data_IF_335916179670
#
_entry.id   IF_335916179670
#
_cell.length_a   1.000
_cell.length_b   1.000
_cell.length_c   1.000
_cell.angle_alpha   90.00
_cell.angle_beta   90.00
_cell.angle_gamma   90.00
#
_symmetry.space_group_name_H-M   'P 1'
#
loop_
_entity.id
_entity.type
_entity.pdbx_description
1 polymer ?
#
# COMPACT_ATOMS: atom_id res chain seq x y z
N UNK A 1 -1.33 14.36 5.67
CA UNK A 1 -2.30 13.16 6.81
C UNK A 1 -2.82 14.04 7.54
N UNK A 2 -4.21 13.47 7.80
CA UNK A 2 -5.59 14.14 7.82
C UNK A 2 -6.37 14.14 8.87
N UNK A 3 -6.53 14.44 9.66
CA UNK A 3 -7.76 13.92 10.81
C UNK A 3 -8.55 15.07 11.17
N UNK A 4 -10.06 14.47 10.92
CA UNK A 4 -11.51 15.49 11.04
C UNK A 4 -12.31 14.62 11.98
N UNK A 5 -13.33 15.51 12.69
CA UNK A 5 -14.25 14.42 13.31
C UNK A 5 -15.56 14.18 12.44
N UNK A 6 -15.74 12.54 12.62
CA UNK A 6 -16.94 12.28 11.81
C UNK A 6 -17.84 10.76 12.38
N UNK A 7 -19.14 11.09 11.60
CA UNK A 7 -19.52 9.57 11.88
C UNK A 7 -19.11 8.38 11.39
N UNK A 8 -19.04 7.20 12.08
CA UNK A 8 -18.67 5.90 11.16
C UNK A 8 -20.12 5.18 9.63
N UNK A 9 -19.95 4.13 9.95
CA UNK A 9 -21.15 3.99 8.93
C UNK A 9 -22.48 3.53 9.92
N UNK A 10 -22.19 3.26 11.30
CA UNK A 10 -23.02 3.21 12.38
C UNK A 10 -23.74 4.31 12.75
N UNK A 11 -22.96 5.46 12.34
CA UNK A 11 -23.64 6.86 12.77
C UNK A 11 -22.91 7.27 14.43
N UNK A 12 -21.90 6.27 14.65
CA UNK A 12 -21.35 6.75 15.91
C UNK A 12 -20.30 7.67 15.73
N UNK A 13 -20.24 8.47 16.43
CA UNK A 13 -19.00 9.59 16.12
C UNK A 13 -17.40 9.10 17.03
N UNK A 14 -16.92 9.39 15.92
CA UNK A 14 -15.60 9.03 15.47
C UNK A 14 -14.52 10.04 15.17
N UNK A 15 -12.99 10.06 15.57
CA UNK A 15 -12.30 10.64 14.74
C UNK A 15 -12.14 10.32 13.50
N UNK A 16 -12.00 10.90 12.24
CA UNK A 16 -11.96 10.25 10.55
C UNK A 16 -10.57 10.64 10.39
N UNK A 17 -9.73 9.82 9.93
CA UNK A 17 -8.22 10.06 8.67
C UNK A 17 -7.98 9.65 7.67
N UNK A 18 -7.67 10.71 6.79
CA UNK A 18 -7.43 10.34 5.58
C UNK A 18 -5.78 10.28 5.20
N UNK A 19 -5.45 9.40 4.09
CA UNK A 19 -4.12 9.30 3.56
C UNK A 19 -3.69 9.46 2.22
N UNK A 20 -2.79 9.72 1.49
CA UNK A 20 -2.48 10.12 0.10
C UNK A 20 -0.73 9.42 0.09
N UNK A 21 -0.68 8.30 -0.12
CA UNK A 21 0.76 7.77 0.13
C UNK A 21 1.29 7.44 -1.21
N UNK A 22 2.20 6.99 -1.82
CA UNK A 22 2.67 6.53 -3.14
C UNK A 22 4.03 5.51 -2.59
N UNK A 23 3.61 4.36 -3.07
CA UNK A 23 4.78 2.79 -2.37
C UNK A 23 5.58 3.15 -3.76
N UNK A 24 6.78 3.19 -3.65
CA UNK A 24 7.85 2.48 -4.57
C UNK A 24 8.45 1.33 -3.99
N UNK A 25 8.59 0.15 -4.55
CA UNK A 25 9.43 -0.86 -4.77
C UNK A 25 10.55 -1.29 -6.16
N UNK A 26 11.45 -1.72 -5.80
CA UNK A 26 12.03 -2.12 -6.86
C UNK A 26 12.17 -3.74 -7.20
N UNK A 27 11.60 -3.91 -8.20
CA UNK A 27 11.55 -5.61 -8.64
C UNK A 27 12.63 -5.77 -10.23
N UNK A 28 13.01 -6.79 -9.53
CA UNK A 28 14.15 -7.20 -10.01
C UNK A 28 13.88 -8.35 -10.96
N UNK A 29 13.99 -9.07 -12.38
CA UNK A 29 13.66 -10.61 -12.56
C UNK A 29 15.16 -10.68 -12.86
N UNK A 30 15.49 -11.87 -12.27
CA UNK A 30 16.84 -12.81 -12.28
C UNK A 30 17.09 -13.46 -13.64
N UNK A 31 15.97 -14.13 -13.64
CA UNK A 31 16.11 -15.30 -14.80
C UNK A 31 16.81 -14.62 -16.42
N UNK A 32 17.57 -15.68 -16.94
CA UNK A 32 18.40 -15.42 -18.04
C UNK A 32 17.48 -15.66 -19.01
N UNK A 33 16.49 -16.52 -19.30
CA UNK A 33 16.07 -17.19 -20.43
C UNK A 33 14.54 -16.69 -20.63
N UNK A 34 13.88 -15.91 -19.92
CA UNK A 34 12.10 -15.62 -19.92
C UNK A 34 12.33 -14.43 -19.18
N UNK A 35 10.90 -13.17 -20.26
CA UNK A 35 10.48 -12.34 -19.16
C UNK A 35 9.50 -12.99 -17.91
N UNK A 36 9.26 -12.66 -17.16
CA UNK A 36 8.03 -12.56 -16.04
C UNK A 36 6.77 -11.64 -16.33
N UNK A 37 5.67 -12.19 -16.23
CA UNK A 37 4.47 -11.42 -16.48
C UNK A 37 4.00 -11.46 -14.49
N UNK A 38 4.57 -10.04 -14.43
CA UNK A 38 3.86 -9.95 -12.77
C UNK A 38 2.91 -9.06 -12.59
N UNK A 39 2.02 -9.56 -11.08
CA UNK A 39 0.92 -9.24 -11.30
C UNK A 39 0.86 -9.03 -9.18
N UNK A 40 0.28 -8.57 -8.56
CA UNK A 40 0.02 -8.16 -7.49
C UNK A 40 -1.92 -8.28 -6.75
N UNK A 41 -1.89 -8.38 -5.48
CA UNK A 41 -2.90 -7.79 -4.56
C UNK A 41 -2.92 -6.97 -4.59
N UNK A 42 -4.13 -6.33 -4.52
CA UNK A 42 -3.79 -5.03 -3.91
C UNK A 42 -3.22 -4.83 -2.45
N UNK A 43 -1.92 -3.22 -2.55
CA UNK A 43 -1.61 -3.09 -1.63
C UNK A 43 -1.89 -2.52 -0.64
N UNK A 44 -2.28 -2.99 0.64
CA UNK A 44 -2.70 -2.53 1.58
C UNK A 44 -1.66 -1.95 3.05
N UNK A 45 -2.13 -0.86 3.54
CA UNK A 45 -1.33 -0.19 4.80
C UNK A 45 -2.47 -0.45 5.88
N UNK A 46 -1.69 -1.17 6.81
CA UNK A 46 -2.36 -1.39 8.06
C UNK A 46 -1.75 -0.75 9.11
N UNK A 47 -2.32 0.04 10.33
CA UNK A 47 -2.59 0.16 11.59
C UNK A 47 -3.08 -0.95 12.19
N UNK A 48 -1.72 -1.76 12.95
CA UNK A 48 -2.23 -3.15 13.71
C UNK A 48 -3.25 -3.77 12.74
N UNK A 49 -4.26 -4.27 13.07
CA UNK A 49 -4.93 -4.97 12.39
C UNK A 49 -6.51 -3.95 11.46
N UNK A 50 -6.06 -2.56 11.85
CA UNK A 50 -6.80 -1.86 10.75
C UNK A 50 -6.41 -1.91 9.43
N UNK A 51 -7.05 -2.14 8.76
CA UNK A 51 -6.67 -1.00 7.11
C UNK A 51 -7.03 0.27 7.06
N UNK A 52 -6.03 1.04 6.86
CA UNK A 52 -6.44 2.29 6.75
C UNK A 52 -6.13 2.97 5.58
N UNK A 53 -5.69 2.21 4.40
CA UNK A 53 -5.52 2.32 2.83
C UNK A 53 -5.38 1.42 1.61
N UNK A 54 -5.48 1.51 0.52
CA UNK A 54 -5.15 0.32 -0.53
C UNK A 54 -4.82 0.90 -1.49
N UNK A 55 -4.51 0.39 -2.41
CA UNK A 55 -3.81 0.87 -3.81
C UNK A 55 -3.14 -0.09 -4.95
N UNK A 56 -4.01 -0.13 -5.92
CA UNK A 56 -3.74 -1.39 -7.15
C UNK A 56 -2.61 -1.26 -7.97
N UNK A 57 -1.51 -2.15 -7.87
CA UNK A 57 -0.32 -2.39 -8.92
C UNK A 57 -0.98 -2.19 -10.21
N UNK A 58 -0.26 -2.32 -10.86
CA UNK A 58 -0.54 -2.36 -12.50
C UNK A 58 0.16 -3.06 -12.68
N UNK A 59 -0.38 -4.64 -13.47
CA UNK A 59 0.69 -5.37 -13.93
C UNK A 59 1.30 -5.33 -14.95
N UNK A 60 2.89 -5.60 -14.48
CA UNK A 60 3.72 -5.43 -16.25
C UNK A 60 4.18 -6.73 -16.19
N UNK A 61 4.87 -6.80 -17.52
CA UNK A 61 6.19 -7.86 -17.71
C UNK A 61 7.66 -7.15 -17.60
N UNK A 62 8.55 -8.08 -16.87
CA UNK A 62 9.66 -7.89 -16.38
C UNK A 62 10.53 -8.31 -17.86
N UNK A 63 11.51 -8.05 -18.57
CA UNK A 63 12.37 -8.82 -19.32
C UNK A 63 13.65 -9.54 -18.66
N UNK A 64 14.32 -10.35 -19.12
CA UNK A 64 15.17 -11.24 -18.20
C UNK A 64 16.13 -10.48 -17.71
N UNK A 65 17.31 -10.67 -16.94
CA UNK A 65 18.32 -9.46 -16.00
C UNK A 65 18.17 -8.53 -15.77
N UNK A 66 16.42 -8.10 -15.88
CA UNK A 66 16.08 -6.60 -15.65
C UNK A 66 15.71 -6.59 -14.44
N UNK A 67 15.67 -4.68 -14.08
CA UNK A 67 15.05 -4.52 -12.87
C UNK A 67 13.79 -3.67 -13.35
N UNK A 68 13.35 -3.04 -12.47
CA UNK A 68 12.27 -1.69 -13.14
C UNK A 68 12.04 -1.31 -11.18
N UNK A 69 11.53 0.11 -11.47
CA UNK A 69 10.99 0.79 -10.27
C UNK A 69 9.42 0.90 -10.73
N UNK A 70 8.68 -0.04 -9.50
CA UNK A 70 7.45 -0.17 -9.82
C UNK A 70 6.58 1.04 -8.55
N UNK A 71 5.93 1.80 -9.13
CA UNK A 71 4.97 2.60 -8.20
C UNK A 71 3.87 2.93 -8.13
N UNK A 72 2.96 3.28 -6.88
CA UNK A 72 1.37 2.98 -6.53
C UNK A 72 1.20 3.77 -5.65
N UNK A 73 -0.32 4.22 -6.38
CA UNK A 73 -0.98 5.53 -4.94
C UNK A 73 -1.49 4.59 -4.32
N UNK A 74 -1.49 4.53 -2.80
CA UNK A 74 -1.85 3.69 -1.63
C UNK A 74 -2.97 4.84 -1.17
N UNK A 75 -4.06 5.04 -1.15
CA UNK A 75 -5.22 6.26 -0.24
C UNK A 75 -6.15 5.41 0.44
N UNK A 76 -6.21 6.78 1.50
CA UNK A 76 -7.51 6.06 2.44
C UNK A 76 -8.42 7.31 2.49
N UNK A 77 -9.34 7.41 2.83
CA UNK A 77 -10.13 8.38 2.74
C UNK A 77 -11.16 8.53 4.05
N UNK A 78 -11.61 8.99 4.96
CA UNK A 78 -12.44 9.38 5.78
C UNK A 78 -12.36 8.10 6.56
N UNK A 79 -11.16 7.42 6.95
CA UNK A 79 -11.11 5.84 8.17
C UNK A 79 -11.25 6.00 9.49
N UNK A 80 -12.84 5.72 9.77
CA UNK A 80 -12.92 5.38 11.61
C UNK A 80 -11.52 5.21 12.05
N UNK A 81 -11.23 5.81 13.08
CA UNK A 81 -10.08 5.56 14.29
C UNK A 81 -10.63 4.84 15.44
N UNK A 82 -11.89 4.88 15.98
CA UNK A 82 -12.32 4.66 16.86
C UNK A 82 -11.48 4.72 18.62
N UNK A 83 -10.98 5.51 18.43
CA UNK A 83 -10.35 6.07 19.46
C UNK A 83 -8.71 5.11 19.19
N UNK A 84 -8.57 4.38 18.35
CA UNK A 84 -7.48 3.33 18.42
C UNK A 84 -6.09 3.79 18.20
N UNK A 85 -5.95 5.18 17.83
CA UNK A 85 -4.54 5.59 17.88
C UNK A 85 -4.32 6.83 18.80
N UNK A 86 -4.15 7.11 19.41
CA UNK A 86 -3.73 7.95 20.57
C UNK A 86 -2.92 8.97 20.34
N UNK A 87 -1.58 7.97 19.58
CA UNK A 87 -0.35 8.68 18.82
C UNK A 87 -1.14 10.02 18.05
N UNK A 88 -2.14 9.95 17.24
CA UNK A 88 -2.68 10.90 16.29
C UNK A 88 -3.39 12.30 16.89
N UNK A 89 -4.29 11.63 17.81
CA UNK A 89 -5.36 12.60 18.75
C UNK A 89 -4.11 13.64 19.63
N UNK A 90 -3.17 12.84 19.78
CA UNK A 90 -1.90 13.76 20.50
C UNK A 90 -1.36 14.83 19.60
N UNK A 91 -1.62 14.69 18.50
CA UNK A 91 -0.94 15.78 17.43
C UNK A 91 -1.86 16.81 17.62
N UNK A 92 -3.24 17.17 17.91
CA UNK A 92 -4.01 18.51 17.86
C UNK A 92 -3.22 19.60 19.15
N UNK A 93 -2.01 18.85 19.62
CA UNK A 93 -1.18 20.01 20.49
C UNK A 93 -0.11 19.96 20.79
N UNK A 94 0.70 19.33 19.62
CA UNK A 94 1.70 19.85 19.13
C UNK A 94 2.49 19.29 17.40
N UNK A 95 2.41 20.13 16.66
CA UNK A 95 2.51 20.10 15.00
C UNK A 95 4.16 19.21 14.81
N UNK A 96 4.50 18.12 15.83
CA UNK A 96 5.38 17.30 15.54
C UNK A 96 5.62 16.54 15.09
N UNK A 97 6.39 16.09 13.83
CA UNK A 97 6.14 14.99 13.35
C UNK A 97 6.24 13.42 13.46
N UNK A 98 4.94 13.21 13.66
CA UNK A 98 4.93 12.05 14.37
C UNK A 98 5.14 10.62 13.76
N UNK A 99 5.72 9.88 13.80
CA UNK A 99 5.95 8.62 13.20
C UNK A 99 5.01 7.51 13.80
N UNK A 100 4.29 6.70 12.60
CA UNK A 100 3.26 5.95 12.90
C UNK A 100 3.87 4.80 12.06
N UNK A 101 3.91 3.94 12.66
CA UNK A 101 4.81 2.22 12.37
C UNK A 101 3.14 1.40 11.62
N UNK A 102 3.58 1.65 10.84
CA UNK A 102 2.71 1.04 9.37
C UNK A 102 3.34 -0.27 8.58
N UNK A 103 2.10 -1.31 8.29
CA UNK A 103 2.90 -2.53 7.72
C UNK A 103 1.93 -2.58 6.53
N UNK A 104 2.66 -2.73 5.49
CA UNK A 104 2.72 -2.80 4.36
C UNK A 104 2.47 -4.07 3.57
N UNK A 105 1.14 -4.67 3.66
CA UNK A 105 1.10 -5.75 3.05
C UNK A 105 0.37 -6.62 1.69
N UNK A 106 1.04 -6.97 0.77
CA UNK A 106 0.41 -7.28 -0.30
C UNK A 106 1.23 -8.87 -1.09
N UNK A 107 0.96 -9.96 -1.89
CA UNK A 107 1.02 -10.70 -2.50
C UNK A 107 1.34 -10.64 -3.66
N UNK A 108 2.64 -10.69 -4.28
CA UNK A 108 3.27 -10.27 -5.41
C UNK A 108 3.53 -11.99 -6.27
N UNK A 109 2.81 -12.01 -7.39
CA UNK A 109 3.16 -13.53 -8.02
C UNK A 109 3.49 -12.98 -9.78
N UNK A 110 4.84 -13.78 -9.95
CA UNK A 110 5.58 -13.11 -11.10
C UNK A 110 5.50 -14.88 -11.42
N UNK A 111 4.80 -14.89 -13.06
CA UNK A 111 4.95 -16.22 -14.17
C UNK A 111 5.70 -16.10 -15.37
N UNK A 112 6.63 -17.26 -14.84
CA UNK A 112 6.90 -17.07 -16.79
C UNK A 112 6.44 -18.31 -17.65
N UNK A 113 6.25 -17.92 -18.68
CA UNK A 113 4.95 -18.73 -19.61
C UNK A 113 6.27 -19.34 -20.58
N UNK A 114 6.43 -20.62 -20.52
CA UNK A 114 7.82 -21.53 -20.73
C UNK A 114 7.65 -22.29 -22.66
N UNK A 115 6.28 -22.22 -22.74
CA UNK A 115 5.99 -22.39 -24.24
C UNK A 115 7.08 -21.82 -24.90
N UNK A 116 7.53 -22.62 -25.81
CA UNK A 116 8.95 -22.79 -26.75
C UNK A 116 9.07 -21.50 -27.58
N UNK A 117 9.84 -20.70 -28.25
CA UNK A 117 11.60 -21.33 -28.17
C UNK A 117 12.45 -20.74 -27.69
N UNK A 118 13.67 -21.74 -27.31
CA UNK A 118 14.97 -21.10 -27.53
C UNK A 118 15.24 -20.47 -28.79
N UNK A 119 15.81 -18.99 -28.59
CA UNK A 119 16.02 -18.44 -29.28
C UNK A 119 17.65 -18.49 -28.99
#
# INVERSE_FOLDING_TARGET
MNANAGNDQSGLPTDMFSLNSTVKISYRNPATFFAVHVTSTPWELHYFQLKIASGQMKKFTQSRKSQRKVVTIVKGSQVPLYGGIPVLVASREHLNTIAVPLNLTFVMRSRAYILGRLL
#
